data_IF_987699946908
#
_entry.id   IF_987699946908
#
_cell.length_a   1.000
_cell.length_b   1.000
_cell.length_c   1.000
_cell.angle_alpha   90.00
_cell.angle_beta   90.00
_cell.angle_gamma   90.00
#
_symmetry.space_group_name_H-M   'P 1'
#
loop_
_entity.id
_entity.type
_entity.pdbx_description
1 polymer ?
#
# COMPACT_ATOMS: atom_id res chain seq x y z
N UNK A 1 -3.23 -13.25 -11.75
CA UNK A 1 -2.27 -13.27 -10.73
C UNK A 1 -2.44 -11.45 -10.19
N UNK A 2 -2.63 -11.39 -9.34
CA UNK A 2 -2.84 -9.37 -8.93
C UNK A 2 -1.81 -8.94 -8.59
N UNK A 3 -1.41 -7.36 -9.32
CA UNK A 3 -0.67 -6.77 -8.53
C UNK A 3 -1.24 -5.94 -7.01
N UNK A 4 -0.89 -5.85 -6.51
CA UNK A 4 -1.37 -5.07 -5.44
C UNK A 4 -0.34 -3.79 -4.54
N UNK A 5 -1.17 -2.69 -4.78
CA UNK A 5 0.04 -1.27 -3.94
C UNK A 5 -1.48 -0.64 -3.26
N UNK A 6 -0.54 -0.58 -2.05
CA UNK A 6 -1.09 0.12 -0.90
C UNK A 6 0.22 1.32 -0.30
N UNK A 7 -1.39 1.93 -0.37
CA UNK A 7 -0.82 3.64 -0.24
C UNK A 7 -1.47 4.16 1.84
N UNK A 8 -0.37 3.19 2.55
CA UNK A 8 -0.60 3.48 4.05
C UNK A 8 -0.13 4.80 4.91
N UNK A 9 -0.68 4.94 5.89
CA UNK A 9 0.03 5.72 6.88
C UNK A 9 1.38 5.35 7.92
N UNK A 10 2.32 5.66 7.57
CA UNK A 10 3.47 5.41 8.16
C UNK A 10 3.68 4.20 9.83
N UNK A 11 2.89 4.61 10.50
CA UNK A 11 2.77 3.95 11.54
C UNK A 11 1.73 2.95 11.90
N UNK A 12 1.23 2.44 10.52
CA UNK A 12 0.66 1.21 10.25
C UNK A 12 1.56 0.18 9.45
N UNK A 13 2.54 0.18 9.25
CA UNK A 13 3.18 -0.45 8.50
C UNK A 13 3.38 -1.90 9.48
N UNK A 14 3.87 -1.96 10.90
CA UNK A 14 4.36 -3.00 10.90
C UNK A 14 2.84 -3.78 11.34
N UNK A 15 1.76 -3.13 11.90
CA UNK A 15 1.03 -4.20 12.01
C UNK A 15 0.34 -4.65 10.61
N UNK A 16 0.18 -4.52 9.44
CA UNK A 16 -0.03 -4.61 8.22
C UNK A 16 0.85 -5.71 7.54
N UNK A 17 1.83 -5.19 8.11
CA UNK A 17 3.21 -6.76 7.82
C UNK A 17 3.00 -7.60 8.39
N UNK A 18 2.86 -7.57 9.93
CA UNK A 18 2.13 -8.57 10.82
C UNK A 18 1.29 -9.76 10.36
N UNK A 19 -0.09 -9.02 9.94
CA UNK A 19 -1.35 -9.37 9.36
C UNK A 19 -0.89 -9.73 8.09
N UNK A 20 -0.67 -9.42 6.86
CA UNK A 20 -0.58 -10.13 5.77
C UNK A 20 0.87 -11.01 6.25
N UNK A 21 1.52 -11.32 7.04
CA UNK A 21 2.50 -13.09 7.41
C UNK A 21 1.57 -13.73 8.06
N UNK A 22 0.12 -13.64 9.11
CA UNK A 22 -0.38 -14.37 9.20
C UNK A 22 -1.11 -14.73 8.34
N UNK A 23 -1.83 -14.62 7.55
CA UNK A 23 -2.52 -15.10 6.21
C UNK A 23 -1.49 -15.89 5.28
N UNK A 24 -0.05 -15.79 5.50
CA UNK A 24 0.66 -16.33 4.51
C UNK A 24 1.66 -15.92 3.66
N UNK A 25 1.17 -14.53 3.76
CA UNK A 25 2.94 -13.60 2.89
C UNK A 25 3.81 -13.52 3.37
N UNK A 26 4.59 -13.67 2.53
CA UNK A 26 5.86 -14.17 2.49
C UNK A 26 6.76 -12.74 1.65
N UNK A 27 6.43 -12.37 0.90
CA UNK A 27 7.03 -11.37 0.33
C UNK A 27 6.25 -9.81 0.17
N UNK A 28 7.05 -8.83 0.00
CA UNK A 28 6.29 -7.55 -0.45
C UNK A 28 7.79 -6.73 -0.58
N UNK A 29 6.92 -5.01 -1.35
CA UNK A 29 8.07 -4.36 -1.40
C UNK A 29 7.97 -2.82 -0.40
N UNK A 30 8.50 -2.65 -0.12
CA UNK A 30 8.08 -1.69 0.59
C UNK A 30 8.81 -0.23 0.38
N UNK A 31 8.38 0.70 0.07
CA UNK A 31 8.70 2.39 0.24
C UNK A 31 8.57 3.48 0.84
N UNK A 32 9.17 4.20 1.03
CA UNK A 32 8.74 5.96 1.72
C UNK A 32 8.54 6.72 0.59
N UNK A 33 7.19 6.99 0.35
CA UNK A 33 6.53 8.14 -0.18
C UNK A 33 6.15 9.28 -0.02
N UNK A 34 5.42 10.04 -0.67
CA UNK A 34 4.96 11.28 -0.20
C UNK A 34 3.56 11.47 -0.82
N UNK A 35 2.17 11.26 -0.14
CA UNK A 35 1.14 11.57 -0.60
C UNK A 35 0.36 13.21 -0.82
N UNK A 36 -0.17 13.21 -2.01
CA UNK A 36 -0.95 14.82 -1.58
C UNK A 36 -2.15 14.15 -1.92
N UNK A 37 -3.42 14.66 -1.22
CA UNK A 37 -4.59 14.15 -1.12
C UNK A 37 -5.46 15.06 -0.48
N UNK A 38 -6.75 14.98 0.02
CA UNK A 38 -8.03 16.01 0.35
C UNK A 38 -7.43 15.40 2.23
N UNK A 39 -6.86 16.41 2.53
CA UNK A 39 -6.44 16.57 3.74
C UNK A 39 -6.52 17.94 4.12
N UNK A 40 -8.31 18.02 4.78
CA UNK A 40 -8.85 19.03 4.92
C UNK A 40 -7.97 19.63 6.04
N UNK A 41 -7.42 21.03 6.49
CA UNK A 41 -7.39 21.43 7.71
C UNK A 41 -5.83 21.39 7.69
N UNK A 42 -5.00 21.26 6.79
CA UNK A 42 -3.40 21.49 6.48
C UNK A 42 -3.54 22.87 6.01
N UNK A 43 -4.25 24.03 5.24
CA UNK A 43 -3.87 25.33 4.81
C UNK A 43 -3.32 25.94 5.67
N UNK A 44 -1.96 26.56 5.51
CA UNK A 44 -1.25 28.02 6.66
C UNK A 44 -1.70 28.85 5.69
N UNK A 45 -2.03 29.85 6.53
CA UNK A 45 -1.87 31.53 5.72
C UNK A 45 -0.60 32.11 6.43
N UNK A 46 0.34 32.41 5.51
CA UNK A 46 1.71 33.33 5.44
C UNK A 46 1.93 34.48 4.69
N UNK A 47 2.02 35.41 5.39
CA UNK A 47 1.60 36.67 4.90
C UNK A 47 0.14 37.38 3.97
N UNK A 48 -0.65 37.08 4.54
CA UNK A 48 -1.46 36.84 3.34
C UNK A 48 -2.05 36.06 2.21
N UNK A 49 -0.66 35.10 2.21
CA UNK A 49 -0.89 33.59 0.85
C UNK A 49 -1.16 32.65 2.07
N UNK A 50 -1.96 31.89 0.88
CA UNK A 50 -2.57 30.87 1.73
C UNK A 50 -1.46 29.84 1.21
N UNK A 51 -0.88 29.03 1.85
CA UNK A 51 -0.02 27.83 1.41
C UNK A 51 -1.06 26.35 2.16
N UNK A 52 -1.05 25.50 1.36
CA UNK A 52 -1.64 24.34 1.35
C UNK A 52 -0.25 23.56 1.29
N UNK A 53 -0.37 22.41 2.62
CA UNK A 53 0.35 21.31 2.65
C UNK A 53 0.42 20.31 1.66
N UNK A 54 1.03 20.06 1.17
CA UNK A 54 0.57 19.15 -0.09
C UNK A 54 1.02 17.75 0.05
N UNK A 55 2.13 17.71 0.27
CA UNK A 55 2.84 16.07 0.81
C UNK A 55 2.65 16.11 2.34
N UNK A 56 2.37 14.55 2.09
CA UNK A 56 2.72 14.05 3.68
C UNK A 56 2.92 12.59 3.46
N UNK A 57 4.04 12.68 4.76
CA UNK A 57 4.94 10.99 4.60
C UNK A 57 3.71 9.82 4.03
N UNK A 58 4.09 8.77 3.58
CA UNK A 58 3.60 7.56 3.09
C UNK A 58 3.97 6.34 3.03
N UNK A 59 3.88 5.16 3.38
CA UNK A 59 4.30 3.93 3.37
C UNK A 59 3.45 3.45 1.81
N UNK A 60 4.49 3.06 1.14
CA UNK A 60 3.76 1.92 -0.34
C UNK A 60 4.27 0.71 -0.33
N UNK A 61 3.60 -0.06 -0.30
CA UNK A 61 3.68 -1.50 0.23
C UNK A 61 3.14 -1.89 -1.40
N UNK A 62 4.09 -2.62 -2.03
CA UNK A 62 3.80 -3.80 -3.25
C UNK A 62 3.75 -5.18 -3.34
N UNK A 63 3.01 -5.98 -3.59
CA UNK A 63 2.91 -7.00 -3.61
C UNK A 63 2.37 -8.13 -4.63
N UNK A 64 2.72 -9.24 -5.35
CA UNK A 64 2.05 -10.22 -6.28
C UNK A 64 1.44 -10.96 -5.48
N UNK A 65 0.54 -11.42 -5.74
CA UNK A 65 -0.79 -12.63 -5.50
C UNK A 65 -1.34 -13.43 -6.34
N UNK A 66 -1.81 -14.35 -6.29
CA UNK A 66 -2.51 -15.16 -6.99
C UNK A 66 -4.15 -14.45 -6.76
N UNK A 67 -4.58 -14.75 -7.98
CA UNK A 67 -5.38 -13.89 -8.10
C UNK A 67 -6.96 -14.46 -6.84
N UNK A 68 -6.87 -15.69 -6.23
CA UNK A 68 -7.95 -16.45 -5.74
C UNK A 68 -7.61 -15.64 -4.50
N UNK A 69 -5.90 -15.18 -4.06
CA UNK A 69 -5.77 -14.80 -2.71
C UNK A 69 -5.98 -12.84 -2.20
N UNK A 70 -6.33 -12.50 -3.95
CA UNK A 70 -6.31 -11.40 -3.63
C UNK A 70 -7.52 -10.50 -2.77
N UNK A 71 -8.42 -10.57 -2.47
CA UNK A 71 -9.48 -10.47 -1.73
C UNK A 71 -9.10 -10.24 -0.18
N UNK A 72 -8.51 -11.64 -0.11
CA UNK A 72 -7.93 -11.49 1.62
C UNK A 72 -7.02 -11.08 1.87
N UNK A 73 -6.11 -10.44 1.12
CA UNK A 73 -5.30 -9.77 1.16
C UNK A 73 -5.87 -8.29 1.15
N UNK A 74 -6.06 -7.82 0.47
CA UNK A 74 -7.08 -6.33 0.21
C UNK A 74 -7.71 -5.71 1.69
N UNK A 75 -8.68 -6.62 2.15
CA UNK A 75 -9.34 -7.23 3.49
C UNK A 75 -8.39 -7.31 4.22
N UNK A 76 -7.84 -7.89 4.71
CA UNK A 76 -6.06 -7.64 5.74
C UNK A 76 -6.06 -6.19 5.82
N UNK A 77 -5.46 -5.61 4.60
CA UNK A 77 -4.92 -4.54 4.31
C UNK A 77 -5.49 -3.68 4.97
N UNK A 78 -6.60 -3.68 4.30
CA UNK A 78 -8.04 -2.25 4.84
C UNK A 78 -8.27 -2.38 6.34
N UNK A 79 -8.65 -3.67 6.74
CA UNK A 79 -8.78 -3.70 8.16
C UNK A 79 -7.88 -2.79 9.47
N UNK A 80 -6.51 -3.27 8.70
CA UNK A 80 -5.23 -2.89 9.77
C UNK A 80 -5.21 -1.97 9.47
N UNK A 81 -5.11 -1.13 8.34
CA UNK A 81 -4.94 0.00 8.08
C UNK A 81 -5.49 1.28 8.80
N UNK A 82 -6.78 0.71 8.33
CA UNK A 82 -7.56 1.78 8.44
C UNK A 82 -8.16 2.52 10.26
N UNK A 83 -8.06 4.18 10.12
CA UNK A 83 -8.44 4.38 11.43
C UNK A 83 -9.76 5.06 11.04
N UNK A 84 -10.52 5.42 10.09
CA UNK A 84 -11.97 5.94 9.50
C UNK A 84 -11.52 7.46 9.77
N UNK A 85 -10.12 8.20 9.68
CA UNK A 85 -9.65 9.30 9.48
C UNK A 85 -9.60 9.42 7.97
N UNK A 86 -9.62 10.65 7.61
CA UNK A 86 -9.02 11.45 6.65
C UNK A 86 -7.54 11.19 6.14
N UNK A 87 -6.71 10.80 5.38
CA UNK A 87 -5.57 10.37 5.25
C UNK A 87 -5.00 8.85 5.33
N UNK A 88 -6.07 7.84 5.37
CA UNK A 88 -5.68 6.10 5.62
C UNK A 88 -5.38 5.42 4.49
N UNK A 89 -5.52 6.17 3.09
CA UNK A 89 -4.82 5.85 2.25
C UNK A 89 -5.83 5.30 1.20
N UNK A 90 -4.99 4.33 0.10
CA UNK A 90 -5.90 3.35 -0.98
C UNK A 90 -5.58 2.39 -1.47
N UNK A 91 -6.10 1.73 -1.28
CA UNK A 91 -5.39 0.38 -2.23
C UNK A 91 -5.60 0.03 -3.56
N UNK A 92 -5.02 -0.31 -4.43
CA UNK A 92 -4.79 -0.56 -5.11
C UNK A 92 -4.64 -1.99 -6.23
N UNK A 93 -5.76 -2.33 -7.13
CA UNK A 93 -5.61 -3.80 -7.52
C UNK A 93 -5.07 -3.58 -8.95
N UNK A 94 -4.33 -4.85 -9.68
CA UNK A 94 -4.21 -4.55 -11.13
C UNK A 94 -4.01 -6.12 -11.49
N UNK A 95 -4.60 -6.26 -12.97
CA UNK A 95 -3.77 -7.80 -13.49
C UNK A 95 -2.61 -7.76 -13.77
N UNK A 96 -2.06 -8.54 -13.27
CA UNK A 96 -0.40 -8.96 -13.61
C UNK A 96 -0.24 -9.97 -14.26
N UNK A 97 -0.13 -9.56 -15.59
CA UNK A 97 0.20 -10.45 -16.70
C UNK A 97 1.25 -11.55 -16.47
N UNK A 98 2.59 -11.23 -16.15
CA UNK A 98 3.70 -12.35 -15.56
C UNK A 98 4.16 -11.87 -14.85
N UNK A 99 5.16 -12.90 -13.78
CA UNK A 99 6.14 -12.67 -12.80
C UNK A 99 7.43 -13.39 -13.67
N UNK A 100 8.89 -12.81 -13.41
CA UNK A 100 9.62 -13.90 -13.53
C UNK A 100 10.62 -13.94 -12.20
N UNK A 101 10.95 -14.84 -11.48
CA UNK A 101 11.97 -15.10 -10.69
C UNK A 101 13.24 -14.93 -10.92
N UNK A 102 13.64 -13.94 -10.57
CA UNK A 102 15.75 -13.71 -11.15
C UNK A 102 16.49 -14.65 -11.21
N UNK A 103 16.37 -14.88 -9.36
CA UNK A 103 16.97 -16.60 -9.20
C UNK A 103 16.75 -17.79 -10.00
N UNK A 104 15.88 -18.34 -10.20
CA UNK A 104 15.29 -19.66 -10.83
C UNK A 104 15.06 -19.61 -12.24
N UNK A 105 14.29 -18.24 -12.85
CA UNK A 105 13.58 -18.20 -13.64
C UNK A 105 12.28 -18.85 -13.78
N UNK A 106 11.80 -19.06 -12.65
CA UNK A 106 10.72 -19.25 -12.91
C UNK A 106 9.54 -18.15 -13.36
N UNK A 107 8.44 -18.54 -14.38
CA UNK A 107 7.61 -17.77 -14.08
C UNK A 107 6.19 -17.84 -13.41
N UNK A 108 5.41 -16.42 -14.09
CA UNK A 108 3.81 -16.78 -13.56
C UNK A 108 3.54 -16.82 -12.25
N UNK A 109 2.60 -17.92 -11.78
CA UNK A 109 2.38 -18.02 -10.00
C UNK A 109 3.06 -18.83 -9.70
N UNK A 110 4.50 -19.36 -10.04
CA UNK A 110 5.17 -20.11 -9.47
C UNK A 110 6.48 -19.80 -9.41
N UNK A 111 6.64 -18.06 -9.68
CA UNK A 111 7.56 -17.21 -9.53
C UNK A 111 7.24 -16.37 -8.31
N UNK A 112 5.96 -16.24 -7.15
CA UNK A 112 5.61 -15.63 -6.88
C UNK A 112 5.82 -16.05 -4.96
#
# INVERSE_FOLDING_TARGET
MKYIIAIIQPGKLDAVHEALGAIGITGMTVSEVQGYGRQKGKSEIYRGAEYVINFMPKIKIELAVETKKASEVIETIQKTAESGKIGDGKIFALDLKDALRIRTGETGSTAL
#
